data_IF_408023570579
#
_entry.id   IF_408023570579
#
_cell.length_a   1.000
_cell.length_b   1.000
_cell.length_c   1.000
_cell.angle_alpha   90.00
_cell.angle_beta   90.00
_cell.angle_gamma   90.00
#
_symmetry.space_group_name_H-M   'P 1'
#
loop_
_entity.id
_entity.type
_entity.pdbx_description
1 polymer ?
#
# COMPACT_ATOMS: atom_id res chain seq x y z
N UNK A 1 15.19 10.74 -11.25
CA UNK A 1 14.23 11.08 -10.39
C UNK A 1 13.04 11.41 -10.86
N UNK A 2 13.10 12.69 -11.64
CA UNK A 2 11.89 13.25 -12.75
C UNK A 2 11.20 11.90 -13.55
N UNK A 3 11.51 11.40 -14.21
CA UNK A 3 10.82 9.84 -15.29
C UNK A 3 10.29 9.49 -13.91
N UNK A 4 10.78 9.03 -12.92
CA UNK A 4 9.75 8.07 -12.12
C UNK A 4 8.36 8.72 -11.22
N UNK A 5 9.02 9.36 -11.08
CA UNK A 5 8.01 10.95 -10.93
C UNK A 5 6.75 11.20 -11.46
N UNK A 6 7.30 11.18 -12.72
CA UNK A 6 6.04 11.60 -14.29
C UNK A 6 5.59 10.27 -14.29
N UNK A 7 6.05 9.00 -14.13
CA UNK A 7 5.44 8.02 -14.29
C UNK A 7 4.52 7.56 -13.24
N UNK A 8 5.15 7.55 -11.89
CA UNK A 8 3.71 7.46 -10.79
C UNK A 8 2.58 8.52 -11.04
N UNK A 9 2.54 9.51 -11.58
CA UNK A 9 2.04 10.34 -11.90
C UNK A 9 0.99 10.12 -13.24
N UNK A 10 1.31 9.58 -14.31
CA UNK A 10 0.66 9.09 -15.28
C UNK A 10 -0.09 7.59 -14.88
N UNK A 11 0.73 6.65 -14.52
CA UNK A 11 0.10 5.38 -13.60
C UNK A 11 -1.11 6.11 -12.67
N UNK A 12 -1.09 6.85 -11.86
CA UNK A 12 -1.86 7.73 -10.75
C UNK A 12 -2.95 8.07 -11.81
N UNK A 13 -2.98 9.27 -12.77
CA UNK A 13 -3.81 9.64 -13.66
C UNK A 13 -4.61 8.31 -14.40
N UNK A 14 -4.37 7.23 -14.60
CA UNK A 14 -4.82 6.12 -15.78
C UNK A 14 -5.50 5.77 -14.51
N UNK A 15 -5.41 5.24 -13.23
CA UNK A 15 -6.12 4.23 -12.38
C UNK A 15 -7.39 5.28 -12.08
N UNK A 16 -7.04 6.49 -11.54
CA UNK A 16 -8.35 7.65 -11.63
C UNK A 16 -9.04 7.69 -12.74
N UNK A 17 -8.60 7.35 -13.74
CA UNK A 17 -9.57 8.05 -14.69
C UNK A 17 -10.93 6.25 -15.21
N UNK A 18 -9.86 5.07 -14.72
CA UNK A 18 -10.73 4.02 -14.94
C UNK A 18 -11.49 3.81 -13.53
N UNK A 19 -11.29 4.37 -13.10
CA UNK A 19 -12.01 4.08 -11.41
C UNK A 19 -13.21 5.21 -11.88
N UNK A 20 -13.14 6.61 -12.49
CA UNK A 20 -14.28 7.13 -12.73
C UNK A 20 -15.27 7.19 -13.82
N UNK A 21 -14.59 6.14 -15.21
CA UNK A 21 -15.26 5.70 -15.80
C UNK A 21 -15.89 4.57 -15.47
N UNK A 22 -15.54 3.62 -14.51
CA UNK A 22 -16.32 2.78 -13.84
C UNK A 22 -17.44 3.32 -12.76
N UNK A 23 -17.43 4.52 -12.17
CA UNK A 23 -18.68 4.96 -11.92
C UNK A 23 -18.95 5.62 -12.18
N UNK A 24 -18.91 6.27 -13.60
CA UNK A 24 -19.94 6.88 -14.64
C UNK A 24 -20.55 5.80 -14.98
N UNK A 25 -20.29 4.51 -15.77
CA UNK A 25 -21.39 4.20 -15.82
C UNK A 25 -22.01 3.26 -14.94
N UNK A 26 -21.71 3.16 -14.20
CA UNK A 26 -22.44 2.49 -12.63
C UNK A 26 -23.43 3.61 -12.51
N UNK A 27 -23.36 4.79 -12.18
CA UNK A 27 -24.12 6.02 -11.94
C UNK A 27 -25.09 5.82 -12.77
N UNK A 28 -24.62 6.19 -14.16
CA UNK A 28 -25.63 5.80 -15.30
C UNK A 28 -26.70 5.12 -14.93
N UNK A 29 -26.17 3.23 -15.05
CA UNK A 29 -27.22 2.28 -14.54
C UNK A 29 -27.99 2.37 -13.57
N UNK A 30 -27.71 3.37 -12.46
CA UNK A 30 -28.36 3.37 -11.18
C UNK A 30 -29.59 4.41 -11.51
N UNK A 31 -29.18 5.64 -12.09
CA UNK A 31 -30.50 6.64 -12.29
C UNK A 31 -31.13 6.21 -13.23
N UNK A 32 -31.21 5.16 -14.40
CA UNK A 32 -32.04 4.28 -14.54
C UNK A 32 -32.78 3.43 -14.14
N UNK A 33 -32.34 2.83 -12.86
CA UNK A 33 -32.65 2.19 -12.24
C UNK A 33 -34.06 3.10 -11.08
N UNK A 34 -33.42 3.79 -10.63
CA UNK A 34 -34.34 4.65 -9.82
C UNK A 34 -35.57 5.74 -10.95
N UNK A 35 -35.22 5.83 -11.88
CA UNK A 35 -36.06 6.49 -13.33
C UNK A 35 -37.13 4.82 -12.63
N UNK A 36 -37.31 3.87 -12.48
CA UNK A 36 -38.02 2.48 -12.81
C UNK A 36 -39.19 3.19 -11.54
N UNK A 37 -38.37 3.71 -10.20
CA UNK A 37 -39.58 3.89 -9.42
C UNK A 37 -40.54 5.11 -9.31
N UNK A 38 -39.83 6.44 -10.37
CA UNK A 38 -40.77 7.82 -10.78
C UNK A 38 -41.41 7.05 -11.63
N UNK A 39 -41.34 6.03 -12.35
CA UNK A 39 -42.26 6.09 -13.77
C UNK A 39 -43.55 5.92 -13.44
N UNK A 40 -44.53 6.86 -13.77
CA UNK A 40 -45.73 7.51 -13.95
C UNK A 40 -46.40 6.06 -14.74
N UNK A 41 -46.22 5.49 -15.74
CA UNK A 41 -46.10 4.62 -16.49
C UNK A 41 -46.80 2.97 -15.72
N UNK A 42 -46.19 2.94 -14.53
CA UNK A 42 -45.86 1.47 -13.84
C UNK A 42 -47.50 1.96 -13.10
N UNK A 43 -48.47 1.11 -13.20
CA UNK A 43 -49.67 0.84 -12.09
C UNK A 43 -49.54 0.78 -10.77
N UNK A 44 -50.15 1.63 -9.47
CA UNK A 44 -49.69 0.99 -8.51
C UNK A 44 -49.89 -0.28 -7.84
N UNK A 45 -50.57 -1.18 -8.47
CA UNK A 45 -51.17 -2.38 -8.09
C UNK A 45 -49.80 -3.52 -8.42
N UNK A 46 -48.66 -2.57 -9.02
CA UNK A 46 -47.57 -3.79 -10.10
C UNK A 46 -46.96 -3.73 -8.90
N UNK A 47 -46.60 -5.29 -8.55
CA UNK A 47 -45.68 -6.06 -7.74
C UNK A 47 -44.38 -5.67 -7.54
N UNK A 48 -43.87 -5.59 -6.27
CA UNK A 48 -42.61 -5.38 -6.26
C UNK A 48 -41.73 -6.10 -7.22
N UNK A 49 -41.87 -7.53 -7.26
CA UNK A 49 -41.31 -8.39 -7.73
C UNK A 49 -41.27 -8.30 -9.72
N UNK A 50 -42.18 -7.68 -10.17
CA UNK A 50 -42.02 -7.42 -11.06
C UNK A 50 -41.25 -6.02 -11.99
N UNK A 51 -40.87 -4.85 -10.75
CA UNK A 51 -40.31 -3.87 -10.62
C UNK A 51 -38.29 -4.40 -10.45
N UNK A 52 -38.92 -5.62 -9.67
CA UNK A 52 -37.40 -6.05 -9.33
C UNK A 52 -36.97 -7.11 -10.28
N UNK A 53 -37.38 -7.56 -11.37
CA UNK A 53 -37.51 -8.35 -12.38
C UNK A 53 -36.61 -7.29 -13.44
N UNK A 54 -37.57 -6.55 -14.00
CA UNK A 54 -36.87 -5.15 -14.43
C UNK A 54 -36.25 -4.51 -14.35
N UNK A 55 -36.03 -4.23 -12.85
CA UNK A 55 -34.39 -3.87 -12.64
C UNK A 55 -33.21 -4.94 -12.85
N UNK A 56 -33.07 -6.22 -12.53
CA UNK A 56 -32.27 -6.84 -12.85
C UNK A 56 -32.29 -7.35 -14.63
N UNK A 57 -32.71 -6.36 -14.95
CA UNK A 57 -32.09 -6.69 -17.12
C UNK A 57 -31.38 -5.66 -16.65
N UNK A 58 -31.40 -3.98 -16.45
CA UNK A 58 -30.81 -3.14 -16.32
C UNK A 58 -29.23 -3.48 -15.59
N UNK A 59 -29.69 -3.75 -14.49
CA UNK A 59 -28.21 -3.97 -13.57
C UNK A 59 -28.45 -5.94 -12.90
N UNK A 60 -27.58 -6.82 -12.74
CA UNK A 60 -27.75 -7.70 -12.23
C UNK A 60 -27.63 -7.90 -10.75
N UNK A 61 -27.99 -8.73 -10.24
CA UNK A 61 -28.51 -8.45 -8.66
C UNK A 61 -26.98 -8.47 -7.94
N UNK A 62 -25.86 -8.93 -8.39
CA UNK A 62 -24.55 -9.19 -7.42
C UNK A 62 -24.14 -7.87 -8.02
N UNK A 63 -23.77 -7.21 -9.35
CA UNK A 63 -23.60 -6.16 -9.78
C UNK A 63 -24.44 -4.69 -8.73
N UNK A 64 -25.43 -4.85 -8.58
CA UNK A 64 -26.41 -3.90 -8.06
C UNK A 64 -25.86 -3.81 -6.12
N UNK A 65 -26.10 -5.47 -5.79
CA UNK A 65 -25.55 -5.33 -4.56
C UNK A 65 -23.97 -4.70 -3.94
N UNK A 66 -23.14 -4.72 -4.83
CA UNK A 66 -21.52 -4.45 -5.24
C UNK A 66 -21.32 -2.65 -5.22
N UNK A 67 -22.47 -2.16 -6.55
CA UNK A 67 -22.42 -0.91 -6.43
C UNK A 67 -23.31 -0.18 -5.62
N UNK A 68 -24.52 -0.45 -5.15
CA UNK A 68 -24.96 0.25 -3.77
C UNK A 68 -24.30 -0.22 -2.45
N UNK A 69 -22.91 -0.74 -2.42
CA UNK A 69 -22.37 -0.95 -1.63
C UNK A 69 -20.99 -0.07 -1.57
N UNK A 70 -20.50 0.16 -2.87
CA UNK A 70 -19.61 1.07 -3.16
C UNK A 70 -20.29 2.09 -3.00
N UNK A 71 -21.74 2.70 -3.43
CA UNK A 71 -22.28 3.80 -2.96
C UNK A 71 -22.53 4.67 -2.04
N UNK A 72 -22.89 3.42 -1.30
CA UNK A 72 -23.07 3.96 0.46
C UNK A 72 -21.79 4.18 1.01
N UNK A 73 -20.62 3.50 0.90
CA UNK A 73 -18.95 3.94 1.68
C UNK A 73 -18.32 4.70 0.98
N UNK A 74 -17.73 6.09 1.55
CA UNK A 74 -17.29 6.98 1.32
C UNK A 74 -16.20 6.71 -0.24
N UNK A 75 -15.98 7.66 -1.48
CA UNK A 75 -15.68 7.37 -2.51
C UNK A 75 -13.90 7.25 -1.90
N UNK A 76 -13.04 6.44 -2.45
CA UNK A 76 -11.73 6.13 -2.76
C UNK A 76 -11.19 8.17 -2.94
N UNK A 77 -10.06 7.94 -1.62
CA UNK A 77 -9.46 9.26 -2.28
C UNK A 77 -8.45 9.46 -3.37
N UNK A 78 -8.59 10.46 -3.49
CA UNK A 78 -7.38 10.80 -4.89
C UNK A 78 -5.93 10.62 -4.19
N UNK A 79 -6.11 10.67 -2.64
CA UNK A 79 -4.58 10.83 -2.09
C UNK A 79 -4.53 8.56 -1.70
N UNK A 80 -5.06 8.01 -1.92
CA UNK A 80 -5.22 6.73 -1.69
C UNK A 80 -5.11 6.04 -2.78
N UNK A 81 -5.20 6.57 -3.94
CA UNK A 81 -4.71 5.85 -5.37
C UNK A 81 -3.61 6.89 -5.66
N UNK A 82 -3.08 7.59 -5.43
CA UNK A 82 -1.84 8.27 -5.93
C UNK A 82 -0.60 7.36 -4.69
N UNK A 83 -1.17 6.95 -3.49
CA UNK A 83 -0.52 5.88 -2.53
C UNK A 83 -0.41 4.70 -3.09
N UNK A 84 -1.57 4.28 -3.73
CA UNK A 84 -1.82 2.68 -4.58
C UNK A 84 -0.23 2.77 -5.62
N UNK A 85 -0.47 4.02 -5.85
CA UNK A 85 0.87 3.86 -7.34
C UNK A 85 2.35 4.09 -7.13
N UNK A 86 1.92 4.67 -6.04
CA UNK A 86 3.80 5.01 -5.19
C UNK A 86 4.23 3.37 -4.77
N UNK A 87 3.15 2.77 -4.02
CA UNK A 87 3.41 1.38 -3.71
C UNK A 87 3.87 0.28 -4.97
N UNK A 88 2.88 0.20 -5.63
CA UNK A 88 3.43 -0.33 -6.75
C UNK A 88 4.89 -0.20 -7.29
N UNK A 89 5.89 1.10 -7.37
CA UNK A 89 6.96 1.51 -7.74
C UNK A 89 7.13 1.27 -6.48
N UNK A 90 7.17 0.79 -5.46
CA UNK A 90 8.71 1.17 -4.44
C UNK A 90 9.47 -0.15 -4.84
N UNK A 91 9.19 -1.15 -5.52
CA UNK A 91 10.61 -2.28 -5.75
C UNK A 91 11.35 -1.59 -7.07
N UNK A 92 10.87 -0.82 -8.22
CA UNK A 92 11.93 0.08 -8.73
C UNK A 92 12.45 1.46 -8.17
N UNK A 93 11.76 2.08 -6.95
CA UNK A 93 12.76 3.04 -5.99
C UNK A 93 13.67 2.30 -5.39
N UNK A 94 13.46 1.53 -4.83
CA UNK A 94 14.61 0.59 -3.79
C UNK A 94 15.70 -0.21 -4.78
N UNK A 95 14.96 0.07 -6.04
CA UNK A 95 16.81 -1.03 -7.06
C UNK A 95 17.66 0.20 -7.58
N UNK A 96 16.57 1.89 -7.66
CA UNK A 96 17.38 3.09 -7.85
C UNK A 96 17.82 3.81 -6.64
N UNK A 97 17.38 3.38 -5.31
CA UNK A 97 18.02 4.20 -4.33
C UNK A 97 19.39 3.40 -3.79
N UNK A 98 19.29 2.20 -3.74
CA UNK A 98 20.41 1.11 -3.35
C UNK A 98 21.62 1.08 -3.80
N UNK A 99 21.80 1.46 -5.20
CA UNK A 99 23.21 1.83 -5.93
C UNK A 99 23.57 3.03 -5.36
N UNK A 100 22.32 3.88 -5.09
CA UNK A 100 22.90 5.62 -4.79
C UNK A 100 23.35 5.70 -3.04
N UNK A 101 22.69 4.96 -2.39
CA UNK A 101 22.94 4.87 -1.69
C UNK A 101 24.62 4.15 -0.53
N UNK A 102 25.18 3.41 -1.57
CA UNK A 102 25.90 2.43 -1.75
C UNK A 102 27.65 3.62 -2.30
N UNK A 103 26.85 4.55 -3.02
CA UNK A 103 27.85 5.38 -3.70
C UNK A 103 28.08 6.73 -2.67
N UNK A 104 27.12 6.62 -1.49
CA UNK A 104 27.59 8.36 -1.13
C UNK A 104 28.17 7.77 0.23
N UNK A 105 29.23 8.81 1.02
CA UNK A 105 29.25 8.47 2.06
C UNK A 105 28.54 9.14 3.11
N UNK A 106 27.73 8.82 4.01
CA UNK A 106 26.38 9.39 4.99
C UNK A 106 27.51 9.33 6.40
N UNK A 107 27.82 10.78 6.44
CA UNK A 107 28.74 11.26 7.68
C UNK A 107 27.32 11.97 8.65
N UNK A 108 27.25 11.89 9.58
CA UNK A 108 26.92 12.50 10.78
C UNK A 108 27.34 13.48 11.44
N UNK A 109 27.11 15.10 11.69
CA UNK A 109 27.47 16.58 12.40
C UNK A 109 27.39 15.71 13.88
N UNK A 110 26.88 15.01 14.06
CA UNK A 110 26.80 14.46 15.71
C UNK A 110 27.89 13.61 16.03
N UNK A 111 28.72 14.06 16.79
CA UNK A 111 29.92 12.88 17.06
C UNK A 111 29.39 11.40 17.35
N UNK A 112 29.96 10.17 17.40
CA UNK A 112 29.61 9.23 17.56
C UNK A 112 28.24 8.64 17.49
N UNK A 113 27.52 9.36 16.55
CA UNK A 113 26.00 8.83 16.20
C UNK A 113 25.94 7.48 15.88
N UNK A 114 25.10 7.14 16.95
CA UNK A 114 25.00 5.13 16.40
C UNK A 114 24.48 5.21 14.92
N UNK A 115 23.53 6.01 14.70
CA UNK A 115 22.81 6.21 13.64
C UNK A 115 24.16 5.89 12.59
N UNK A 116 24.98 6.95 12.77
CA UNK A 116 26.19 6.44 11.41
C UNK A 116 26.70 5.60 11.52
N UNK A 117 27.17 4.94 12.44
CA UNK A 117 27.52 3.49 12.54
C UNK A 117 26.94 2.18 11.99
N UNK A 118 25.60 2.49 12.20
CA UNK A 118 24.20 1.76 11.32
C UNK A 118 24.30 1.51 10.18
N UNK A 119 24.54 2.66 9.57
CA UNK A 119 24.52 3.39 8.02
C UNK A 119 25.71 2.73 7.40
N UNK A 120 26.81 2.82 8.16
CA UNK A 120 27.91 2.59 7.11
C UNK A 120 27.79 0.70 7.44
N UNK A 121 27.90 0.18 8.80
CA UNK A 121 27.32 -1.30 8.54
C UNK A 121 26.52 -1.85 7.31
N UNK A 122 25.06 -0.97 7.59
CA UNK A 122 24.00 -1.52 6.12
C UNK A 122 24.89 -1.59 5.19
N UNK A 123 26.02 -0.25 4.88
CA UNK A 123 26.48 -0.47 3.57
C UNK A 123 27.42 -1.83 3.51
N UNK A 124 28.43 -1.89 4.03
CA UNK A 124 28.92 -2.98 3.99
C UNK A 124 28.46 -4.50 3.48
N UNK A 125 27.17 -4.36 4.78
CA UNK A 125 26.19 -5.82 4.53
C UNK A 125 26.11 -5.84 2.96
N UNK A 126 25.41 -4.38 2.71
CA UNK A 126 25.06 -4.42 1.20
C UNK A 126 25.96 -4.28 -0.11
N UNK A 127 26.90 -3.72 -0.39
CA UNK A 127 28.30 -4.36 -0.49
C UNK A 127 28.79 -6.01 -0.74
N UNK A 128 28.39 -6.18 0.44
CA UNK A 128 28.95 -7.88 0.41
C UNK A 128 27.93 -8.97 -0.49
N UNK A 129 26.44 -7.91 -1.20
CA UNK A 129 24.89 -8.41 -2.21
C UNK A 129 24.54 -9.46 -1.22
N UNK A 130 24.52 -9.16 0.67
CA UNK A 130 23.80 -9.89 1.69
C UNK A 130 22.60 -9.17 2.08
N UNK A 131 21.67 -10.01 2.12
CA UNK A 131 20.31 -9.33 2.28
C UNK A 131 20.25 -9.39 4.55
N UNK A 132 19.68 -8.52 4.92
CA UNK A 132 19.40 -7.41 6.38
C UNK A 132 18.42 -8.98 7.13
N UNK A 133 17.69 -9.68 6.37
CA UNK A 133 17.02 -10.65 7.13
C UNK A 133 17.81 -11.85 7.22
N UNK A 134 18.68 -12.34 6.40
CA UNK A 134 19.88 -13.19 6.70
C UNK A 134 20.98 -13.20 7.90
N UNK A 135 21.06 -12.01 8.04
CA UNK A 135 22.08 -11.05 9.23
C UNK A 135 21.55 -11.48 10.73
N UNK A 136 22.73 -11.81 11.57
CA UNK A 136 22.36 -12.11 12.66
C UNK A 136 22.05 -10.98 13.40
N UNK A 137 21.43 -10.43 14.23
CA UNK A 137 20.60 -8.92 15.05
C UNK A 137 21.57 -9.16 15.92
N UNK A 138 22.58 -9.24 16.53
CA UNK A 138 24.04 -9.60 17.07
C UNK A 138 25.22 -8.75 16.34
N UNK A 139 24.83 -8.77 15.00
CA UNK A 139 25.75 -7.65 14.13
C UNK A 139 25.38 -6.52 13.85
N UNK A 140 23.81 -6.15 14.25
CA UNK A 140 23.47 -4.71 13.96
C UNK A 140 24.01 -3.64 15.52
N UNK A 141 24.12 -2.16 15.12
CA UNK A 141 24.60 -1.69 16.18
C UNK A 141 23.49 -1.21 17.44
N UNK A 142 23.61 -1.96 18.90
CA UNK A 142 22.16 -2.30 19.01
C UNK A 142 21.81 -0.54 19.99
N UNK A 143 22.36 0.36 19.75
CA UNK A 143 21.46 1.56 20.05
C UNK A 143 20.29 2.52 18.86
N UNK A 144 20.79 1.27 17.88
CA UNK A 144 19.73 1.98 16.71
C UNK A 144 17.74 0.76 16.60
N UNK A 145 18.59 -0.42 17.60
CA UNK A 145 17.35 -1.51 17.84
C UNK A 145 16.50 -1.01 18.89
N UNK A 146 15.29 -1.21 18.65
CA UNK A 146 13.94 -0.69 19.41
C UNK A 146 14.02 -1.60 20.93
N UNK A 147 13.86 -0.94 21.69
CA UNK A 147 13.62 -1.64 23.31
C UNK A 147 13.57 -2.74 23.58
N UNK A 148 12.44 -3.65 22.72
CA UNK A 148 12.07 -4.74 22.77
C UNK A 148 12.80 -5.48 22.67
N UNK A 149 13.96 -5.46 21.30
CA UNK A 149 14.64 -6.73 20.49
C UNK A 149 16.19 -6.18 21.42
N UNK A 150 16.03 -4.95 21.76
CA UNK A 150 17.45 -4.87 22.52
C UNK A 150 17.33 -5.73 23.56
N UNK A 151 16.86 -5.70 24.49
CA UNK A 151 16.37 -6.73 25.86
C UNK A 151 16.59 -8.43 25.50
N UNK A 152 16.33 -8.56 24.20
CA UNK A 152 15.61 -10.17 23.41
C UNK A 152 17.31 -10.31 23.07
N UNK A 153 18.08 -9.48 22.23
CA UNK A 153 20.19 -9.74 22.25
C UNK A 153 20.50 -10.05 23.02
N UNK A 154 20.07 -9.18 24.46
CA UNK A 154 20.97 -8.86 25.66
C UNK A 154 20.61 -10.21 26.37
N UNK A 155 19.61 -11.36 26.35
CA UNK A 155 19.04 -12.26 26.74
C UNK A 155 19.97 -13.71 26.10
N UNK A 156 19.93 -13.27 24.76
CA UNK A 156 20.77 -14.29 23.51
C UNK A 156 22.24 -14.44 23.72
N UNK A 157 23.23 -12.83 24.46
CA UNK A 157 24.27 -12.89 24.63
C UNK A 157 24.88 -13.68 25.76
N UNK A 158 23.61 -13.11 26.96
CA UNK A 158 23.83 -14.24 28.20
C UNK A 158 23.74 -15.73 28.05
N UNK A 159 22.89 -15.87 27.58
CA UNK A 159 22.61 -17.36 27.44
C UNK A 159 23.75 -18.16 27.11
N UNK A 160 24.50 -17.48 25.53
CA UNK A 160 25.69 -18.41 25.43
C UNK A 160 26.64 -18.15 25.90
N UNK A 161 27.00 -17.61 26.74
CA UNK A 161 27.98 -16.59 27.61
C UNK A 161 28.09 -17.98 29.16
N UNK A 162 26.44 -18.53 29.18
CA UNK A 162 26.86 -19.72 30.20
C UNK A 162 26.82 -20.98 29.61
N UNK A 163 26.73 -21.23 28.45
CA UNK A 163 26.81 -22.91 27.93
C UNK A 163 28.27 -22.93 27.70
N UNK A 164 29.10 -22.08 27.21
CA UNK A 164 30.72 -21.82 27.01
C UNK A 164 31.31 -22.17 28.40
N UNK A 165 30.53 -21.68 29.93
CA UNK A 165 31.56 -22.35 31.45
C UNK A 165 30.93 -23.45 31.80
N UNK A 166 31.11 -24.48 31.25
CA UNK A 166 31.07 -25.94 31.32
C UNK A 166 31.62 -26.81 30.37
#
# INVERSE_FOLDING_TARGET
>A
MKQLEDESRSVAKQLMADVQEKHRRETSKIGRLLSLYVDDSVPDPTTFGEVRRRAWKIMPREALKNTAQRMSVKPVSKLALQWQAVDGMTALIRRHLRPLYLSLDLTSVVQDSPWAEALNWLRIVFSKKQTLLQRPLEECPPETLPATRRSRQSRRKEGVNREKRH
#
